data_IF_683964837937
#
_entry.id   IF_683964837937
#
_cell.length_a   1.000
_cell.length_b   1.000
_cell.length_c   1.000
_cell.angle_alpha   90.00
_cell.angle_beta   90.00
_cell.angle_gamma   90.00
#
_symmetry.space_group_name_H-M   'P 1'
#
loop_
_entity.id
_entity.type
_entity.pdbx_description
1 polymer ?
#
# COMPACT_ATOMS: atom_id res chain seq x y z
N UNK A 1 -10.24 21.96 -2.45
CA UNK A 1 -9.33 22.06 -3.17
C UNK A 1 -8.70 20.82 -3.58
N UNK A 2 -8.86 20.45 -5.04
CA UNK A 2 -8.33 19.42 -5.73
C UNK A 2 -6.77 19.47 -5.58
N UNK A 3 -6.94 17.72 -5.07
CA UNK A 3 -5.41 17.70 -4.95
C UNK A 3 -4.90 17.05 -6.33
N UNK A 4 -4.31 18.19 -7.54
CA UNK A 4 -3.86 17.59 -8.65
C UNK A 4 -3.04 16.72 -9.12
N UNK A 5 -2.26 16.34 -7.69
CA UNK A 5 -1.56 15.04 -7.86
C UNK A 5 -2.06 13.93 -7.88
N UNK A 6 -3.25 14.15 -6.79
CA UNK A 6 -4.23 12.66 -6.62
C UNK A 6 -4.82 12.65 -8.36
N UNK A 7 -5.65 13.56 -8.45
CA UNK A 7 -6.19 13.42 -9.98
C UNK A 7 -5.22 12.98 -11.04
N UNK A 8 -3.81 13.65 -11.04
CA UNK A 8 -3.24 13.24 -12.13
C UNK A 8 -2.95 11.42 -11.98
N UNK A 9 -2.31 11.24 -10.79
CA UNK A 9 -2.20 9.83 -10.95
C UNK A 9 -3.22 8.74 -11.35
N UNK A 10 -4.77 9.01 -10.67
CA UNK A 10 -5.64 8.48 -10.98
C UNK A 10 -5.90 8.44 -12.66
N UNK A 11 -5.60 9.86 -13.49
CA UNK A 11 -5.98 9.59 -14.87
C UNK A 11 -5.95 8.74 -15.77
N UNK A 12 -4.52 7.86 -15.35
CA UNK A 12 -4.51 6.79 -16.02
C UNK A 12 -5.08 5.52 -15.67
N UNK A 13 -6.16 5.13 -14.42
CA UNK A 13 -7.29 4.42 -13.91
C UNK A 13 -7.93 5.12 -14.35
N UNK A 14 -8.88 6.80 -14.70
CA UNK A 14 -10.05 6.63 -15.10
C UNK A 14 -10.23 6.88 -16.51
N UNK A 15 -9.24 7.40 -17.51
CA UNK A 15 -9.09 7.27 -18.77
C UNK A 15 -9.62 5.82 -20.07
N UNK A 16 -9.65 4.86 -18.97
CA UNK A 16 -9.66 3.76 -19.42
C UNK A 16 -10.44 2.72 -19.15
N UNK A 17 -11.85 3.14 -19.43
CA UNK A 17 -12.98 2.56 -19.33
C UNK A 17 -13.17 1.37 -19.75
N UNK A 18 -12.31 0.94 -21.00
CA UNK A 18 -12.23 -0.62 -21.61
C UNK A 18 -10.39 -1.04 -21.34
N UNK A 19 -10.57 -1.53 -20.20
CA UNK A 19 -9.73 -2.78 -20.17
C UNK A 19 -9.82 -3.74 -20.47
N UNK A 20 -8.80 -3.92 -21.57
CA UNK A 20 -8.94 -5.05 -23.09
C UNK A 20 -8.43 -6.54 -21.88
N UNK A 21 -8.74 -7.44 -22.45
CA UNK A 21 -8.20 -8.98 -21.77
C UNK A 21 -6.28 -8.81 -21.90
N UNK A 22 -6.41 -7.65 -22.57
CA UNK A 22 -4.26 -7.30 -22.83
C UNK A 22 -4.18 -6.56 -21.41
N UNK A 23 -4.66 -5.49 -20.96
CA UNK A 23 -4.63 -4.88 -19.99
C UNK A 23 -4.55 -5.23 -18.80
N UNK A 24 -5.50 -6.78 -18.84
CA UNK A 24 -5.72 -7.51 -17.20
C UNK A 24 -5.18 -8.47 -17.34
N UNK A 25 -4.31 -8.81 -18.35
CA UNK A 25 -3.02 -9.83 -18.67
C UNK A 25 -1.97 -9.07 -18.12
N UNK A 26 -1.60 -8.00 -18.69
CA UNK A 26 -0.28 -6.95 -18.01
C UNK A 26 -0.67 -7.01 -17.03
N UNK A 27 -1.52 -6.29 -16.39
CA UNK A 27 -1.80 -5.91 -14.93
C UNK A 27 -1.47 -7.34 -14.20
N UNK A 28 -1.82 -8.77 -14.50
CA UNK A 28 -1.45 -9.81 -13.93
C UNK A 28 0.24 -9.94 -13.75
N UNK A 29 0.35 -10.09 -15.21
CA UNK A 29 1.83 -9.95 -15.14
C UNK A 29 3.11 -8.97 -14.09
N UNK A 30 2.11 -7.50 -14.27
CA UNK A 30 3.45 -6.82 -12.57
C UNK A 30 2.74 -7.50 -11.36
N UNK A 31 2.05 -8.64 -11.02
CA UNK A 31 1.45 -8.92 -10.09
C UNK A 31 3.25 -9.83 -9.98
N UNK A 32 3.76 -10.75 -10.82
CA UNK A 32 4.76 -11.13 -10.93
C UNK A 32 6.15 -10.18 -10.73
N UNK A 33 6.09 -9.15 -11.17
CA UNK A 33 7.54 -8.16 -11.15
C UNK A 33 7.22 -8.33 -9.59
N UNK A 34 6.04 -7.64 -8.80
CA UNK A 34 5.54 -7.17 -7.66
C UNK A 34 6.02 -8.68 -6.37
N UNK A 35 5.68 -9.73 -7.00
CA UNK A 35 6.04 -10.70 -5.88
C UNK A 35 7.51 -10.59 -5.57
N UNK A 36 8.03 -10.28 -6.10
CA UNK A 36 9.73 -9.71 -5.49
C UNK A 36 10.11 -8.99 -4.54
N UNK A 37 9.13 -8.49 -4.58
CA UNK A 37 9.30 -7.46 -3.14
C UNK A 37 8.67 -7.89 -1.93
N UNK A 38 8.24 -8.84 -1.97
CA UNK A 38 7.54 -9.53 -0.53
C UNK A 38 7.94 -10.96 -0.72
N UNK A 39 8.79 -11.22 -0.92
CA UNK A 39 9.46 -12.91 -0.98
C UNK A 39 10.31 -12.86 0.30
N UNK A 40 10.40 -13.77 1.03
CA UNK A 40 11.29 -14.12 2.53
C UNK A 40 12.63 -13.94 2.22
N UNK A 41 13.36 -13.21 1.45
CA UNK A 41 14.42 -12.39 1.34
C UNK A 41 14.75 -10.97 1.02
N UNK A 42 13.29 -10.47 1.29
CA UNK A 42 12.86 -9.00 1.57
C UNK A 42 12.62 -8.75 2.54
N UNK A 43 13.31 -7.76 2.93
CA UNK A 43 13.16 -6.97 4.58
C UNK A 43 11.69 -7.06 5.25
N UNK A 44 10.38 -6.82 4.15
CA UNK A 44 9.02 -7.15 4.30
C UNK A 44 8.44 -8.70 4.18
N UNK A 45 9.40 -9.27 3.82
CA UNK A 45 8.91 -10.97 3.73
C UNK A 45 8.30 -11.21 4.90
N UNK A 46 9.10 -11.56 5.92
CA UNK A 46 8.91 -11.90 7.06
C UNK A 46 8.00 -11.16 8.19
N UNK A 47 7.55 -9.97 7.96
CA UNK A 47 6.33 -9.19 8.55
C UNK A 47 5.28 -9.26 8.01
N UNK A 48 4.92 -9.60 6.96
CA UNK A 48 3.79 -9.99 6.04
C UNK A 48 3.23 -11.61 6.51
N UNK A 49 4.09 -12.60 7.59
CA UNK A 49 3.64 -13.69 7.80
C UNK A 49 1.97 -13.61 8.48
N UNK A 50 1.33 -14.52 7.78
CA UNK A 50 -0.14 -14.58 8.21
C UNK A 50 -0.01 -15.41 9.76
N UNK A 51 1.02 -15.53 10.26
CA UNK A 51 0.99 -16.52 11.85
C UNK A 51 1.01 -15.88 12.59
N UNK A 52 1.36 -14.10 12.55
CA UNK A 52 1.73 -12.96 13.98
C UNK A 52 0.84 -12.51 13.38
N UNK A 53 -0.29 -12.19 11.90
CA UNK A 53 -1.58 -11.12 12.43
C UNK A 53 -2.48 -12.31 10.92
N UNK A 54 -3.80 -11.76 10.96
CA UNK A 54 -4.97 -12.72 10.29
C UNK A 54 -5.71 -11.56 9.67
N UNK A 55 -5.74 -10.40 9.63
CA UNK A 55 -6.41 -9.18 9.47
C UNK A 55 -5.13 -8.25 8.92
N UNK A 56 -5.78 -7.61 7.23
CA UNK A 56 -4.78 -6.72 7.20
C UNK A 56 -5.45 -5.38 6.32
N UNK A 57 -4.93 -4.37 6.36
CA UNK A 57 -5.72 -3.23 5.66
C UNK A 57 -4.36 -2.86 4.26
N UNK A 58 -5.03 -3.13 3.14
CA UNK A 58 -3.90 -2.07 1.84
C UNK A 58 -4.79 -0.56 1.66
N UNK A 59 -4.08 -0.01 2.18
CA UNK A 59 -4.36 1.57 1.69
C UNK A 59 -3.52 1.76 0.82
N UNK A 60 -4.38 2.17 -0.38
CA UNK A 60 -4.00 2.81 -1.87
C UNK A 60 -3.80 1.36 -2.52
N UNK A 61 -5.10 0.27 -2.17
CA UNK A 61 -4.80 -0.83 -3.38
C UNK A 61 -4.75 -0.94 -4.50
N UNK A 62 -5.11 0.15 -5.38
CA UNK A 62 -5.08 0.15 -6.91
C UNK A 62 -6.09 -1.25 -7.23
N UNK A 63 -5.63 -1.77 -8.50
CA UNK A 63 -6.33 -3.11 -8.67
C UNK A 63 -6.44 -4.04 -7.75
N UNK A 64 -6.24 -4.32 -6.67
CA UNK A 64 -6.53 -5.20 -5.68
C UNK A 64 -5.43 -6.20 -5.85
N UNK A 65 -4.23 -6.42 -6.45
CA UNK A 65 -3.45 -7.02 -6.77
C UNK A 65 -2.18 -7.61 -5.18
N UNK A 66 -1.60 -7.04 -4.38
CA UNK A 66 -1.24 -6.74 -3.10
C UNK A 66 -2.33 -7.44 -1.90
N UNK A 67 -3.26 -6.72 -2.20
CA UNK A 67 -4.58 -7.80 -1.22
C UNK A 67 -5.14 -9.20 -1.09
N UNK A 68 -5.07 -9.63 -2.76
CA UNK A 68 -5.09 -10.96 -3.05
C UNK A 68 -3.99 -11.72 -2.83
N UNK A 69 -2.42 -11.05 -2.89
CA UNK A 69 -1.34 -11.54 -2.68
C UNK A 69 -1.35 -11.94 -1.28
N UNK A 70 -1.62 -11.19 -0.41
CA UNK A 70 -1.93 -11.35 1.49
C UNK A 70 -2.49 -12.60 1.69
N UNK A 71 -4.20 -12.67 0.80
CA UNK A 71 -5.03 -13.52 1.09
C UNK A 71 -4.35 -15.14 0.55
N UNK A 72 -3.90 -15.47 -0.67
CA UNK A 72 -3.73 -16.30 -1.08
C UNK A 72 -2.60 -16.76 -1.31
N UNK A 73 -1.43 -16.16 -0.99
CA UNK A 73 -0.32 -16.41 -0.65
C UNK A 73 0.11 -16.54 0.68
N UNK A 74 0.11 -15.40 1.26
CA UNK A 74 0.45 -15.30 2.68
C UNK A 74 -0.78 -15.36 3.67
N UNK A 75 -1.85 -16.20 3.48
CA UNK A 75 -2.78 -16.91 4.09
C UNK A 75 -3.93 -16.26 5.08
N UNK A 76 -3.60 -14.56 4.59
CA UNK A 76 -4.61 -13.68 5.38
C UNK A 76 -6.06 -14.12 5.53
N UNK A 77 -6.78 -14.14 6.51
CA UNK A 77 -8.55 -14.15 6.60
C UNK A 77 -9.15 -13.32 6.12
N UNK A 78 -8.54 -12.03 6.51
CA UNK A 78 -9.52 -10.91 6.02
C UNK A 78 -8.12 -9.61 5.82
N UNK A 79 -8.61 -9.09 4.40
CA UNK A 79 -8.16 -7.93 3.68
C UNK A 79 -9.22 -6.94 3.65
N UNK A 80 -8.80 -5.82 4.42
CA UNK A 80 -9.45 -4.26 3.83
C UNK A 80 -8.68 -3.52 2.82
N UNK A 81 -9.16 -3.53 1.41
CA UNK A 81 -8.64 -2.92 0.54
C UNK A 81 -9.13 -1.70 0.12
N UNK A 82 -8.49 -0.39 0.76
CA UNK A 82 -8.98 0.45 0.38
C UNK A 82 -7.89 1.51 -0.96
N UNK A 83 -9.31 1.74 -1.83
CA UNK A 83 -8.92 2.80 -3.24
C UNK A 83 -10.15 3.71 -3.42
N UNK A 84 -9.25 5.08 -3.21
CA UNK A 84 -10.40 6.38 -3.88
C UNK A 84 -10.74 6.10 -5.12
N UNK A 85 -10.06 5.51 -6.22
CA UNK A 85 -10.21 5.32 -7.63
C UNK A 85 -11.86 4.27 -7.76
N UNK A 86 -12.45 4.25 -8.13
CA UNK A 86 -14.05 3.55 -8.47
C UNK A 86 -13.49 2.70 -9.59
N UNK A 87 -12.91 3.10 -10.70
CA UNK A 87 -12.16 2.54 -11.62
C UNK A 87 -11.39 1.15 -11.21
N UNK A 88 -10.10 1.41 -10.29
CA UNK A 88 -9.04 0.37 -9.89
C UNK A 88 -10.07 -0.30 -9.16
N UNK A 89 -11.19 0.36 -8.15
CA UNK A 89 -11.84 -1.13 -7.58
C UNK A 89 -12.96 -1.87 -8.44
N UNK A 90 -13.58 -1.44 -9.22
CA UNK A 90 -13.85 -1.84 -10.37
C UNK A 90 -13.27 -3.00 -10.86
N UNK A 91 -12.21 -2.30 -11.37
CA UNK A 91 -11.39 -3.47 -12.11
C UNK A 91 -10.83 -4.78 -11.21
N UNK A 92 -10.32 -4.42 -9.46
CA UNK A 92 -10.02 -5.10 -8.73
C UNK A 92 -11.21 -6.35 -8.45
N UNK A 93 -12.26 -5.95 -8.78
CA UNK A 93 -13.75 -6.76 -8.50
C UNK A 93 -13.86 -7.75 -10.02
N UNK A 94 -13.43 -7.72 -11.22
CA UNK A 94 -13.58 -7.85 -12.24
C UNK A 94 -12.30 -9.14 -12.43
N UNK A 95 -11.20 -8.81 -12.20
CA UNK A 95 -10.34 -9.73 -12.11
C UNK A 95 -9.95 -10.52 -11.06
N UNK A 96 -10.84 -10.55 -9.57
CA UNK A 96 -11.05 -11.39 -8.86
C UNK A 96 -11.98 -11.68 -8.04
N UNK A 97 -13.26 -12.16 -9.17
CA UNK A 97 -14.40 -12.43 -8.51
C UNK A 97 -15.37 -12.49 -7.87
N UNK A 98 -14.28 -14.10 -6.92
CA UNK A 98 -15.00 -15.43 -6.18
C UNK A 98 -13.89 -14.91 -4.96
N UNK A 99 -13.37 -13.66 -4.69
CA UNK A 99 -12.08 -13.26 -3.54
C UNK A 99 -13.15 -12.74 -2.76
N UNK A 100 -13.40 -13.81 -1.92
CA UNK A 100 -14.46 -13.17 -0.44
C UNK A 100 -14.15 -12.91 0.95
N UNK A 101 -12.27 -13.00 1.07
CA UNK A 101 -11.36 -12.57 2.05
C UNK A 101 -11.30 -11.13 1.74
N UNK A 102 -11.21 -10.67 0.42
CA UNK A 102 -10.90 -8.96 0.52
C UNK A 102 -12.19 -8.35 0.90
N UNK A 103 -12.09 -7.08 1.56
CA UNK A 103 -13.80 -6.38 1.24
C UNK A 103 -13.09 -5.28 0.39
N UNK A 104 -13.69 -4.78 -0.92
CA UNK A 104 -12.63 -3.64 -1.62
C UNK A 104 -13.53 -2.70 -0.77
N UNK A 105 -13.01 -1.33 -0.77
CA UNK A 105 -13.08 0.10 -0.25
C UNK A 105 -13.14 0.81 -0.85
N UNK A 106 -14.21 1.33 -1.91
CA UNK A 106 -13.79 2.67 -3.02
C UNK A 106 -14.27 4.29 -1.33
N UNK A 107 -13.36 4.96 -1.34
CA UNK A 107 -13.03 5.80 -0.12
C UNK A 107 -11.53 6.33 -0.44
N UNK A 108 -11.69 7.32 0.57
CA UNK A 108 -10.28 7.68 1.25
C UNK A 108 -10.14 7.47 2.25
N UNK A 109 -8.71 6.96 2.36
CA UNK A 109 -8.25 6.13 3.83
C UNK A 109 -8.51 6.59 5.11
N UNK A 110 -8.28 8.08 4.93
CA UNK A 110 -8.40 8.80 6.16
C UNK A 110 -9.71 9.01 7.15
N UNK A 111 -11.00 8.64 5.78
CA UNK A 111 -12.17 8.93 6.42
C UNK A 111 -12.26 7.03 6.34
N UNK A 112 -11.72 5.95 5.26
CA UNK A 112 -12.78 4.61 5.79
C UNK A 112 -11.95 3.87 6.79
N UNK A 113 -10.37 4.31 7.39
CA UNK A 113 -9.97 3.80 7.90
C UNK A 113 -10.70 3.56 9.50
N UNK A 114 -11.39 5.17 9.63
CA UNK A 114 -12.22 5.35 10.92
C UNK A 114 -13.38 4.55 11.43
N UNK A 115 -13.81 3.75 10.09
CA UNK A 115 -15.01 2.65 10.14
C UNK A 115 -14.38 1.44 10.35
N UNK A 116 -13.46 1.11 10.39
CA UNK A 116 -12.53 -0.22 10.68
C UNK A 116 -12.29 -0.18 12.42
N UNK A 117 -13.12 -1.60 12.31
CA UNK A 117 -12.88 -1.81 14.08
C UNK A 117 -11.66 -3.44 13.97
N UNK A 118 -11.18 -2.82 14.61
CA UNK A 118 -9.74 -3.57 14.74
C UNK A 118 -9.77 -4.20 16.25
N UNK A 119 -9.92 -5.44 16.97
CA UNK A 119 -9.69 -5.96 18.14
C UNK A 119 -8.37 -6.33 18.32
N UNK A 120 -7.57 -6.89 17.40
CA UNK A 120 -6.15 -7.49 17.27
C UNK A 120 -4.95 -6.81 16.89
N UNK A 121 -3.80 -7.06 17.03
CA UNK A 121 -2.83 -6.56 16.16
C UNK A 121 -2.86 -6.84 14.49
N UNK A 122 -2.71 -6.37 13.78
CA UNK A 122 -2.99 -6.22 12.15
C UNK A 122 -2.22 -5.79 11.60
N UNK A 123 -1.67 -6.08 10.43
CA UNK A 123 -1.07 -5.73 9.20
C UNK A 123 -1.59 -4.46 8.47
N UNK A 124 -1.06 -3.28 8.83
CA UNK A 124 -1.34 -1.88 7.08
C UNK A 124 -0.16 -2.27 6.47
N UNK A 125 -0.39 -2.02 5.21
CA UNK A 125 0.21 -1.25 4.41
C UNK A 125 0.46 -0.23 3.47
N UNK A 126 1.09 0.02 2.69
CA UNK A 126 1.25 1.00 1.47
C UNK A 126 2.15 0.48 0.87
N UNK A 127 1.79 0.70 -0.70
CA UNK A 127 3.29 0.57 -1.74
C UNK A 127 3.00 1.25 -2.60
N UNK A 128 4.26 2.11 -2.91
CA UNK A 128 4.33 3.17 -3.45
C UNK A 128 2.78 4.35 -3.40
N UNK A 129 2.05 4.52 -2.23
CA UNK A 129 0.88 5.07 -2.06
C UNK A 129 1.84 6.55 -1.41
N UNK A 130 2.14 6.64 -0.77
CA UNK A 130 2.00 8.30 0.29
C UNK A 130 3.02 8.85 -0.58
N UNK A 131 4.27 8.22 -0.72
CA UNK A 131 4.76 9.45 -2.24
C UNK A 131 4.42 10.02 -2.73
N UNK A 132 3.20 9.86 -3.51
CA UNK A 132 2.35 11.12 -4.11
C UNK A 132 1.37 11.60 -3.61
N UNK A 133 1.31 11.90 -1.83
CA UNK A 133 0.83 12.49 -1.55
C UNK A 133 1.27 13.41 -1.03
N UNK A 134 0.75 14.79 -0.62
CA UNK A 134 1.21 15.66 0.19
C UNK A 134 1.05 15.16 1.64
N UNK A 135 2.10 15.98 2.57
CA UNK A 135 2.00 16.33 4.38
C UNK A 135 0.40 16.23 4.23
N UNK A 136 -0.48 17.11 4.46
CA UNK A 136 -1.78 17.49 4.51
C UNK A 136 -2.52 16.52 3.84
N UNK A 137 -2.53 15.40 3.20
CA UNK A 137 -3.37 14.04 3.44
C UNK A 137 -2.53 12.99 4.01
N UNK A 138 -1.20 13.11 3.81
CA UNK A 138 -0.42 11.73 4.72
C UNK A 138 -0.71 11.56 6.42
N UNK A 139 -0.65 12.79 6.64
CA UNK A 139 -0.50 13.30 8.09
C UNK A 139 -2.15 12.58 8.56
N UNK A 140 -3.22 13.03 7.94
CA UNK A 140 -4.54 12.51 8.61
C UNK A 140 -4.57 11.12 8.52
N UNK A 141 -3.82 9.67 6.87
CA UNK A 141 -4.06 8.71 7.37
C UNK A 141 -2.95 7.71 7.84
N UNK A 142 -1.82 8.57 8.40
CA UNK A 142 -1.30 8.08 9.83
C UNK A 142 -2.11 8.28 11.01
N UNK A 143 -2.86 9.38 11.41
CA UNK A 143 -3.41 9.64 12.60
C UNK A 143 -4.64 8.73 12.07
N UNK A 144 -4.84 8.32 11.33
CA UNK A 144 -6.51 6.88 11.27
C UNK A 144 -5.80 5.73 11.65
N UNK A 145 -4.50 5.66 11.12
CA UNK A 145 -4.03 4.37 11.15
C UNK A 145 -3.12 4.17 12.94
N UNK A 146 -2.80 5.34 12.82
CA UNK A 146 -2.41 5.28 14.97
C UNK A 146 -3.35 4.82 15.60
N UNK A 147 -4.98 5.58 15.33
CA UNK A 147 -5.86 5.53 15.72
C UNK A 147 -6.46 4.02 15.99
N UNK A 148 -7.02 3.64 15.02
CA UNK A 148 -7.06 2.14 14.82
C UNK A 148 -6.38 0.76 15.50
N UNK A 149 -5.33 0.92 15.13
CA UNK A 149 -4.01 0.00 15.46
C UNK A 149 -4.10 -0.31 16.55
N UNK A 150 -4.34 -1.89 17.16
CA UNK A 150 -3.84 -1.89 18.54
C UNK A 150 -2.04 -2.41 18.78
N UNK A 151 -2.10 -2.34 20.13
CA UNK A 151 -0.32 -2.46 20.13
C UNK A 151 0.31 -3.82 19.68
N UNK A 152 1.28 -3.92 18.94
CA UNK A 152 1.68 -4.52 18.00
C UNK A 152 1.22 -5.09 16.61
N UNK A 153 0.38 -4.13 16.17
CA UNK A 153 0.40 -3.80 14.98
C UNK A 153 1.18 -3.29 14.19
N UNK A 154 1.51 -4.02 12.60
CA UNK A 154 2.86 -3.36 12.12
C UNK A 154 2.32 -2.60 11.00
N UNK A 155 2.44 -1.80 10.22
CA UNK A 155 3.02 -0.86 9.26
C UNK A 155 4.22 -0.90 8.24
N UNK A 156 3.75 -1.53 7.21
CA UNK A 156 4.52 -1.97 6.36
C UNK A 156 4.80 -0.98 5.35
N UNK A 157 5.46 -0.56 4.95
CA UNK A 157 5.66 0.81 3.92
C UNK A 157 6.67 0.57 3.33
N UNK A 158 6.17 0.69 1.74
CA UNK A 158 7.55 0.54 0.96
C UNK A 158 7.33 1.88 -0.05
N UNK A 159 8.03 2.82 -0.26
CA UNK A 159 7.72 3.90 -1.08
C UNK A 159 9.08 4.54 -1.75
N UNK A 160 8.83 5.02 -2.68
CA UNK A 160 9.85 5.62 -3.66
C UNK A 160 11.04 6.57 -2.49
N UNK A 161 11.82 6.53 -2.21
CA UNK A 161 13.19 7.60 -1.44
C UNK A 161 14.03 7.46 -2.32
N UNK A 162 14.17 9.07 -2.10
CA UNK A 162 15.87 9.81 -2.48
C UNK A 162 16.86 9.61 -3.78
N UNK A 163 16.06 9.43 -5.22
CA UNK A 163 16.88 9.84 -6.00
C UNK A 163 16.24 10.48 -6.95
N UNK A 164 16.95 11.54 -7.57
CA UNK A 164 16.58 12.62 -8.72
C UNK A 164 15.48 12.32 -9.37
N UNK A 165 14.51 13.92 -8.89
CA UNK A 165 13.93 14.10 -9.74
C UNK A 165 13.23 12.94 -11.10
N UNK A 166 12.32 12.43 -10.64
CA UNK A 166 11.89 11.64 -11.74
C UNK A 166 10.14 12.44 -11.96
N UNK A 167 9.54 13.13 -11.17
CA UNK A 167 8.88 14.16 -10.94
C UNK A 167 8.33 14.88 -10.23
N UNK A 168 7.96 16.32 -10.46
CA UNK A 168 7.28 17.38 -9.45
C UNK A 168 6.43 16.71 -8.90
N UNK A 169 6.00 15.29 -8.64
CA UNK A 169 5.20 14.72 -8.23
C UNK A 169 5.00 13.90 -6.95
N UNK A 170 6.79 13.56 -6.57
CA UNK A 170 6.64 12.90 -5.04
C UNK A 170 7.45 13.61 -4.36
N UNK A 171 6.51 12.98 -3.21
CA UNK A 171 7.46 13.74 -1.85
C UNK A 171 7.88 12.94 -0.99
N UNK A 172 9.02 13.03 -1.30
CA UNK A 172 10.14 12.31 -0.42
C UNK A 172 9.57 12.37 1.31
N UNK A 173 10.22 11.76 2.16
CA UNK A 173 10.27 11.46 3.43
C UNK A 173 11.07 11.83 4.10
N UNK A 174 11.81 12.04 4.88
CA UNK A 174 12.92 11.61 5.80
C UNK A 174 12.70 10.53 7.04
N UNK A 175 13.59 9.42 7.14
CA UNK A 175 13.71 9.02 8.51
C UNK A 175 12.84 9.61 9.26
N UNK A 176 13.56 10.76 9.66
CA UNK A 176 13.01 11.44 10.96
C UNK A 176 11.12 12.10 10.88
N UNK A 177 11.00 12.22 9.54
CA UNK A 177 9.92 12.54 9.47
C UNK A 177 8.90 11.94 9.85
N UNK A 178 9.20 10.42 9.34
CA UNK A 178 8.00 9.51 10.00
C UNK A 178 7.97 9.15 11.83
N UNK A 179 9.13 8.70 12.15
CA UNK A 179 9.23 9.23 13.49
C UNK A 179 8.43 9.91 14.22
N UNK A 180 8.27 11.50 13.75
CA UNK A 180 7.92 12.44 14.25
C UNK A 180 6.29 12.48 13.84
N UNK A 181 5.90 11.91 13.01
CA UNK A 181 4.46 11.68 12.68
C UNK A 181 3.29 10.21 13.46
N UNK A 182 4.53 9.56 13.68
CA UNK A 182 3.98 8.17 14.57
C UNK A 182 4.85 8.22 15.81
N UNK A 183 4.83 8.75 17.13
CA UNK A 183 5.90 8.91 18.13
C UNK A 183 5.70 7.75 18.76
N UNK A 184 4.46 6.70 18.60
CA UNK A 184 4.33 5.50 19.83
C UNK A 184 4.11 4.38 18.51
N UNK A 185 5.59 4.49 17.58
CA UNK A 185 5.68 3.43 16.70
C UNK A 185 7.09 3.20 16.50
N UNK A 186 7.94 1.64 17.19
CA UNK A 186 9.18 1.56 16.92
C UNK A 186 9.30 1.26 15.51
N UNK A 187 10.40 2.16 14.65
CA UNK A 187 10.55 2.12 13.21
C UNK A 187 12.01 0.93 12.72
N UNK A 188 11.88 0.54 11.73
CA UNK A 188 13.11 -0.25 11.31
C UNK A 188 13.10 0.12 10.00
N UNK A 189 13.75 0.79 9.20
CA UNK A 189 14.36 1.57 8.08
C UNK A 189 14.92 0.16 7.27
N UNK A 190 14.48 0.65 6.21
CA UNK A 190 15.52 -0.41 5.17
C UNK A 190 15.61 0.19 4.30
N UNK A 191 17.43 0.74 3.90
CA UNK A 191 18.39 1.54 2.96
C UNK A 191 18.77 1.24 1.75
N UNK A 192 18.98 -0.27 1.51
CA UNK A 192 19.13 -0.66 0.68
C UNK A 192 19.32 -1.51 -0.76
N UNK A 193 17.68 -1.53 -0.22
CA UNK A 193 16.92 -2.18 -1.39
C UNK A 193 17.18 -1.96 -3.07
N UNK A 194 18.05 -2.48 -3.83
CA UNK A 194 18.08 -2.38 -5.39
C UNK A 194 17.00 -3.26 -6.11
N UNK A 195 15.54 -2.78 -6.59
CA UNK A 195 14.98 -3.79 -7.60
C UNK A 195 16.18 -4.73 -8.88
N UNK A 196 16.08 -5.30 -8.96
CA UNK A 196 16.98 -5.80 -10.17
C UNK A 196 16.59 -5.11 -11.43
N UNK A 197 15.66 -4.03 -11.73
CA UNK A 197 15.58 -3.46 -12.42
C UNK A 197 16.57 -3.13 -13.83
N UNK A 198 16.41 -3.50 -15.34
CA UNK A 198 17.15 -3.04 -15.93
C UNK A 198 17.88 -2.00 -16.44
N UNK A 199 16.61 -0.63 -16.02
CA UNK A 199 16.95 0.69 -15.82
C UNK A 199 16.68 1.67 -14.96
N UNK A 200 17.86 2.43 -14.49
CA UNK A 200 18.13 3.74 -14.04
C UNK A 200 16.68 3.36 -12.86
N UNK A 201 15.95 3.36 -12.71
CA UNK A 201 14.58 3.48 -11.70
C UNK A 201 15.14 4.08 -10.15
N UNK A 202 13.73 4.48 -9.79
CA UNK A 202 14.15 4.38 -7.97
C UNK A 202 14.68 3.41 -7.62
N UNK A 203 15.50 3.77 -6.41
CA UNK A 203 16.00 3.06 -5.39
C UNK A 203 14.14 2.53 -4.56
N UNK A 204 13.62 1.92 -4.78
CA UNK A 204 12.39 1.85 -3.51
C UNK A 204 13.15 1.37 -2.07
N UNK A 205 12.93 2.20 -1.22
CA UNK A 205 12.98 2.39 0.25
C UNK A 205 11.65 1.81 1.02
N UNK A 206 11.94 1.34 1.96
CA UNK A 206 10.94 1.13 3.17
C UNK A 206 11.41 0.77 4.31
N UNK A 207 9.87 0.74 5.41
CA UNK A 207 10.07 0.19 6.74
C UNK A 207 9.49 -0.55 7.28
N UNK A 208 9.28 -1.00 7.75
CA UNK A 208 8.49 -1.61 9.01
C UNK A 208 8.32 -0.71 10.30
N UNK A 209 6.94 -0.58 10.53
CA UNK A 209 6.93 0.43 11.98
C UNK A 209 5.92 -0.60 12.90
N UNK A 210 6.34 -0.99 14.26
CA UNK A 210 5.62 -1.97 15.00
C UNK A 210 4.91 -0.73 16.68
N UNK A 211 3.59 -0.75 16.31
CA UNK A 211 2.75 0.06 17.71
C UNK A 211 3.31 -0.47 18.95
N UNK A 212 3.97 0.51 19.31
CA UNK A 212 4.33 0.25 20.84
C UNK A 212 2.92 -0.04 22.02
#
# INVERSE_FOLDING_TARGET
>A
MDDISYTKHNAHYVQDSALTAEKLAHERNNIEDFKFLYQADVPHGDVLDSTKFKTAIDIGSGTGWFANYLVNERKYTKVYAIEPSESAVDIAKKIYPDQKKVKYINGFAEEELSKIKLTKPSLFSTLCVLTHLKNETVIPILSAVDKIAQTGSVLACSEAWGIRHIEDTWNIRSPEWWVENLPNWEFEFYNDYVLPHPTDHPRYKGFTATKL
#
